data_IF_416847223423
#
_entry.id   IF_416847223423
#
_cell.length_a   1.000
_cell.length_b   1.000
_cell.length_c   1.000
_cell.angle_alpha   90.00
_cell.angle_beta   90.00
_cell.angle_gamma   90.00
#
_symmetry.space_group_name_H-M   'P 1'
#
loop_
_entity.id
_entity.type
_entity.pdbx_description
1 polymer ?
#
# COMPACT_ATOMS: atom_id res chain seq x y z
N UNK A 1 40.80 16.54 15.54
CA UNK A 1 40.36 17.94 15.49
C UNK A 1 39.76 18.86 14.58
N UNK A 2 38.54 18.28 13.71
CA UNK A 2 38.38 18.60 12.57
C UNK A 2 37.07 19.51 13.06
N UNK A 3 37.35 20.66 13.62
CA UNK A 3 36.12 21.60 13.87
C UNK A 3 35.85 21.80 12.40
N UNK A 4 34.56 21.41 12.62
CA UNK A 4 33.06 22.03 11.18
C UNK A 4 32.99 23.23 11.82
N UNK A 5 33.06 24.25 10.88
CA UNK A 5 32.79 25.37 11.07
C UNK A 5 31.97 25.77 11.28
N UNK A 6 30.62 26.02 12.13
CA UNK A 6 29.72 26.98 11.80
C UNK A 6 28.28 25.98 10.93
N UNK A 7 28.62 24.54 11.05
CA UNK A 7 27.35 23.79 11.05
C UNK A 7 25.97 24.24 11.63
N UNK A 8 25.35 25.23 10.90
CA UNK A 8 23.99 25.17 11.67
C UNK A 8 23.02 24.11 12.14
N UNK A 9 22.73 24.72 13.28
CA UNK A 9 21.96 23.44 13.46
C UNK A 9 20.25 24.21 14.09
N UNK A 10 19.30 22.72 13.55
CA UNK A 10 18.16 22.87 13.90
C UNK A 10 17.81 22.57 15.35
N UNK A 11 17.65 23.49 16.25
CA UNK A 11 17.27 23.13 17.65
C UNK A 11 15.85 22.68 17.85
N UNK A 12 15.55 21.69 19.29
CA UNK A 12 14.20 20.81 19.28
C UNK A 12 12.93 22.16 18.91
N UNK A 13 13.11 23.46 19.59
CA UNK A 13 12.01 24.56 19.62
C UNK A 13 11.56 25.21 18.35
N UNK A 14 13.28 25.15 17.40
CA UNK A 14 12.88 25.70 15.97
C UNK A 14 12.37 24.68 15.17
N UNK A 15 12.86 23.42 15.58
CA UNK A 15 12.28 22.05 14.19
C UNK A 15 10.12 22.06 15.25
N UNK A 16 10.32 22.10 16.45
CA UNK A 16 8.83 22.65 16.63
C UNK A 16 7.89 23.75 16.00
N UNK A 17 8.62 24.66 15.64
CA UNK A 17 8.26 25.56 15.05
C UNK A 17 7.89 25.23 13.67
N UNK A 18 8.58 24.69 13.30
CA UNK A 18 8.76 24.00 11.54
C UNK A 18 7.51 23.12 11.76
N UNK A 19 7.77 22.35 12.67
CA UNK A 19 6.38 21.21 12.46
C UNK A 19 4.74 22.08 12.61
N UNK A 20 4.78 22.22 13.79
CA UNK A 20 3.51 23.16 13.66
C UNK A 20 2.77 24.50 12.50
N UNK A 21 4.40 25.44 12.08
CA UNK A 21 3.51 26.18 11.40
C UNK A 21 4.08 26.13 9.92
N UNK A 22 4.74 25.14 9.33
CA UNK A 22 5.44 24.89 7.87
C UNK A 22 4.74 23.69 7.44
N UNK A 23 4.68 22.66 8.65
CA UNK A 23 4.13 21.47 7.82
C UNK A 23 2.75 20.69 8.70
N UNK A 24 2.30 22.18 9.54
CA UNK A 24 0.90 21.81 10.12
C UNK A 24 0.45 20.73 10.84
N UNK A 25 1.50 20.25 11.39
CA UNK A 25 1.35 19.23 12.58
C UNK A 25 0.92 19.29 13.87
N UNK A 26 -0.34 19.39 13.64
CA UNK A 26 -0.88 19.60 15.14
C UNK A 26 -0.23 19.22 16.61
N UNK A 27 -0.20 17.31 16.51
CA UNK A 27 0.46 16.97 17.67
C UNK A 27 1.75 17.15 18.13
N UNK A 28 2.43 17.82 17.26
CA UNK A 28 4.12 19.22 17.57
C UNK A 28 3.27 20.02 18.44
N UNK A 29 2.47 20.53 19.17
CA UNK A 29 1.95 21.39 20.28
C UNK A 29 3.01 20.89 21.72
N UNK A 30 3.15 19.41 21.89
CA UNK A 30 3.06 18.57 22.78
C UNK A 30 5.06 18.53 22.66
N UNK A 31 5.69 19.39 23.51
CA UNK A 31 7.47 19.50 22.94
C UNK A 31 8.08 17.83 23.54
N UNK A 32 7.31 17.09 24.18
CA UNK A 32 7.89 15.37 24.35
C UNK A 32 7.69 14.79 23.58
N UNK A 33 7.00 15.17 22.48
CA UNK A 33 6.40 14.09 21.38
C UNK A 33 7.41 14.52 20.42
N UNK A 34 7.52 15.79 20.25
CA UNK A 34 8.82 16.39 19.19
C UNK A 34 9.93 15.78 19.55
N UNK A 35 10.04 15.89 20.70
CA UNK A 35 11.73 15.34 21.43
C UNK A 35 11.96 13.83 21.00
N UNK A 36 10.59 13.31 20.87
CA UNK A 36 10.78 11.52 21.05
C UNK A 36 11.49 11.59 19.75
N UNK A 37 10.25 12.63 18.69
CA UNK A 37 10.27 11.98 17.22
C UNK A 37 11.84 12.72 16.33
N UNK A 38 12.58 13.35 17.05
CA UNK A 38 13.65 14.17 16.97
C UNK A 38 14.99 12.90 17.65
N UNK A 39 14.83 12.44 18.94
CA UNK A 39 15.82 11.67 19.23
C UNK A 39 15.64 9.88 18.29
N UNK A 40 14.72 9.66 18.16
CA UNK A 40 14.67 8.32 17.32
C UNK A 40 15.23 8.17 16.40
N UNK A 41 15.23 9.65 15.33
CA UNK A 41 15.51 9.73 14.06
C UNK A 41 17.46 9.82 14.41
N UNK A 42 17.81 10.58 15.69
CA UNK A 42 18.84 10.98 15.64
C UNK A 42 19.17 9.66 16.25
N UNK A 43 19.18 8.73 16.82
CA UNK A 43 19.70 7.71 17.67
C UNK A 43 19.61 6.18 16.71
N UNK A 44 18.97 6.47 15.16
CA UNK A 44 19.53 5.67 14.21
C UNK A 44 20.96 6.31 14.00
N UNK A 45 21.36 7.65 14.24
CA UNK A 45 22.94 8.17 13.79
C UNK A 45 23.79 8.30 15.44
N UNK A 46 23.80 7.05 15.91
CA UNK A 46 24.58 7.09 16.88
C UNK A 46 24.79 7.82 17.85
N UNK A 47 24.59 9.27 18.39
CA UNK A 47 24.42 10.60 19.10
C UNK A 47 24.03 10.66 20.18
N UNK A 48 24.85 10.44 21.50
CA UNK A 48 24.06 10.43 22.67
C UNK A 48 24.01 12.19 22.84
N UNK A 49 22.40 13.07 23.37
CA UNK A 49 23.14 14.21 23.92
C UNK A 49 21.49 14.26 24.74
N UNK A 50 21.46 15.29 25.63
CA UNK A 50 21.13 16.18 26.82
C UNK A 50 19.59 16.24 25.85
N UNK A 51 19.76 17.19 25.20
CA UNK A 51 19.05 17.42 24.12
C UNK A 51 19.07 17.30 22.85
N UNK A 52 18.08 16.84 21.84
CA UNK A 52 18.16 16.81 20.38
C UNK A 52 18.25 18.07 19.47
N UNK A 53 19.20 17.69 18.76
CA UNK A 53 19.15 18.49 17.69
C UNK A 53 19.86 17.81 16.09
N UNK A 54 19.07 18.65 14.75
CA UNK A 54 20.08 18.37 13.52
C UNK A 54 21.00 19.01 13.02
N UNK A 55 21.94 18.73 12.74
CA UNK A 55 22.38 19.60 12.27
C UNK A 55 21.79 20.36 10.11
N UNK A 56 22.24 20.69 9.62
CA UNK A 56 21.23 21.14 8.46
C UNK A 56 20.92 19.82 7.28
N UNK A 57 22.50 18.97 7.21
CA UNK A 57 22.44 17.71 6.50
C UNK A 57 21.23 16.82 6.90
N UNK A 58 21.16 16.47 8.46
CA UNK A 58 20.55 15.70 8.69
C UNK A 58 18.90 16.14 8.78
N UNK A 59 18.54 17.40 9.34
CA UNK A 59 16.87 18.08 8.45
C UNK A 59 16.96 17.94 7.18
N UNK A 60 17.74 17.82 6.05
CA UNK A 60 17.64 17.57 5.14
C UNK A 60 16.97 16.31 4.59
N UNK A 61 17.79 15.30 5.43
CA UNK A 61 17.65 14.19 5.37
C UNK A 61 16.36 13.66 6.00
N UNK A 62 15.94 14.05 7.22
CA UNK A 62 14.36 13.98 7.83
C UNK A 62 13.73 14.88 6.57
N UNK A 63 13.60 15.47 5.82
CA UNK A 63 12.25 15.91 5.03
C UNK A 63 11.68 14.62 3.98
N UNK A 64 13.31 14.49 3.29
CA UNK A 64 13.06 12.97 2.50
C UNK A 64 12.92 11.82 3.36
N UNK A 65 12.89 11.72 4.68
CA UNK A 65 12.73 10.46 5.18
C UNK A 65 11.10 9.92 5.38
N UNK A 66 11.02 8.32 5.68
CA UNK A 66 9.95 7.97 5.88
C UNK A 66 8.81 8.86 7.10
N UNK A 67 9.60 9.46 8.02
CA UNK A 67 9.40 10.30 9.55
C UNK A 67 8.66 11.61 8.54
N UNK A 68 9.06 12.08 7.80
CA UNK A 68 8.18 13.34 7.31
C UNK A 68 7.33 12.77 5.78
N UNK A 69 7.27 11.90 5.61
CA UNK A 69 5.70 11.11 4.55
C UNK A 69 4.61 12.03 4.34
N UNK A 70 3.98 12.09 3.33
CA UNK A 70 3.02 12.41 3.04
C UNK A 70 1.62 11.34 3.65
N UNK A 71 1.82 10.38 3.73
CA UNK A 71 1.45 9.17 4.27
C UNK A 71 1.29 9.28 5.53
N UNK A 72 -0.45 9.31 5.87
CA UNK A 72 -0.59 9.43 7.69
C UNK A 72 -0.84 7.75 7.87
N UNK A 73 0.72 7.22 8.71
CA UNK A 73 0.81 5.98 9.26
C UNK A 73 -0.69 5.10 9.81
N UNK A 74 -1.58 6.75 10.28
CA UNK A 74 -2.56 5.72 11.44
C UNK A 74 -3.74 5.20 9.82
N UNK A 75 -3.43 5.28 8.44
CA UNK A 75 -4.08 4.21 7.88
C UNK A 75 -3.76 3.19 7.42
N UNK A 76 -2.42 2.58 7.58
CA UNK A 76 -1.85 1.40 7.54
C UNK A 76 -2.66 0.30 8.47
N UNK A 77 -3.08 0.65 9.15
CA UNK A 77 -4.12 -0.47 9.78
C UNK A 77 -5.79 -0.24 9.55
N UNK A 78 -6.30 -1.06 9.39
CA UNK A 78 -7.80 -1.42 9.27
C UNK A 78 -8.46 -1.48 10.41
N UNK A 79 -9.18 -0.07 10.82
CA UNK A 79 -10.03 -0.41 12.10
C UNK A 79 -11.00 -1.63 11.64
N UNK A 80 -10.71 -2.33 12.05
CA UNK A 80 -12.15 -3.94 12.74
C UNK A 80 -13.44 -3.07 13.22
N UNK A 81 -13.81 -2.13 13.76
CA UNK A 81 -14.72 -1.63 14.05
C UNK A 81 -15.63 -0.60 13.03
N UNK A 82 -15.07 -0.59 11.80
CA UNK A 82 -15.66 0.03 10.87
C UNK A 82 -15.77 -1.19 9.71
N UNK A 83 -15.70 -2.09 9.91
CA UNK A 83 -16.08 -3.50 8.83
C UNK A 83 -17.03 -4.11 9.05
N UNK A 84 -17.91 -3.83 10.43
CA UNK A 84 -19.09 -4.32 10.58
C UNK A 84 -20.49 -3.95 9.77
N UNK A 85 -20.53 -2.77 8.83
CA UNK A 85 -21.12 -1.93 8.49
C UNK A 85 -21.60 -3.24 6.77
N UNK A 86 -22.73 -3.10 6.22
CA UNK A 86 -23.22 -4.23 5.43
C UNK A 86 -22.19 -3.99 3.88
N UNK A 87 -22.14 -4.58 2.94
CA UNK A 87 -20.75 -4.53 1.96
C UNK A 87 -21.26 -3.62 0.63
N UNK A 88 -22.46 -2.95 0.57
CA UNK A 88 -22.83 -1.71 -0.01
C UNK A 88 -22.38 -0.12 0.72
N UNK A 89 -21.72 -0.41 1.93
CA UNK A 89 -21.27 0.80 2.43
C UNK A 89 -19.79 0.93 2.09
N UNK A 90 -19.81 -0.20 1.82
CA UNK A 90 -17.92 0.22 1.14
C UNK A 90 -17.75 0.31 -0.59
N UNK A 91 -16.19 1.19 -0.95
CA UNK A 91 -15.77 1.12 -1.62
C UNK A 91 -15.01 -0.73 -2.00
N UNK A 92 -15.37 -1.20 -3.14
CA UNK A 92 -14.53 -2.31 -3.51
C UNK A 92 -13.35 -2.26 -4.49
N UNK A 93 -12.31 -2.44 -4.14
CA UNK A 93 -11.33 -2.84 -5.49
C UNK A 93 -11.82 -3.79 -5.87
N UNK A 94 -12.11 -3.61 -7.31
CA UNK A 94 -12.40 -4.46 -8.59
C UNK A 94 -11.65 -4.32 -9.54
N UNK A 95 -11.97 -5.58 -10.60
CA UNK A 95 -11.71 -6.03 -11.64
C UNK A 95 -12.18 -6.12 -12.54
N UNK A 96 -12.16 -5.64 -13.73
CA UNK A 96 -13.09 -6.28 -15.18
C UNK A 96 -12.34 -6.78 -16.14
N UNK A 97 -12.79 -8.21 -16.65
CA UNK A 97 -11.82 -9.14 -17.25
C UNK A 97 -10.48 -9.52 -17.06
N UNK A 98 -10.29 -9.63 -15.77
CA UNK A 98 -9.15 -9.97 -14.90
C UNK A 98 -7.99 -10.53 -15.29
N UNK A 99 -8.88 -11.40 -16.46
CA UNK A 99 -7.93 -12.57 -17.20
C UNK A 99 -6.97 -11.81 -18.01
N UNK A 100 -7.55 -11.01 -18.91
CA UNK A 100 -6.67 -9.99 -19.82
C UNK A 100 -5.49 -9.45 -19.21
N UNK A 101 -4.52 -9.53 -20.11
CA UNK A 101 -3.05 -8.91 -19.97
C UNK A 101 -2.88 -8.06 -20.78
N UNK A 102 -3.80 -7.24 -21.87
CA UNK A 102 -3.52 -6.48 -22.13
C UNK A 102 -5.12 -5.91 -23.13
N UNK A 103 -5.26 -5.40 -24.35
CA UNK A 103 -6.58 -5.03 -24.74
C UNK A 103 -7.77 -6.24 -24.90
N UNK A 104 -8.90 -5.53 -24.90
CA UNK A 104 -9.84 -6.04 -25.18
C UNK A 104 -10.22 -7.19 -26.26
N UNK A 105 -9.32 -6.79 -27.65
CA UNK A 105 -9.50 -8.03 -28.62
C UNK A 105 -8.33 -8.85 -29.13
N UNK A 106 -7.55 -8.97 -28.82
CA UNK A 106 -6.00 -9.72 -29.49
C UNK A 106 -5.33 -10.45 -28.20
N UNK A 107 -5.46 -9.31 -26.98
CA UNK A 107 -4.42 -9.60 -26.07
C UNK A 107 -4.34 -11.19 -25.38
N UNK A 108 -3.33 -11.51 -24.69
CA UNK A 108 -3.15 -12.83 -23.99
C UNK A 108 -3.80 -13.00 -22.86
N UNK A 109 -4.53 -13.90 -22.49
CA UNK A 109 -5.28 -14.46 -20.85
C UNK A 109 -3.92 -14.54 -20.15
N UNK A 110 -4.25 -14.73 -18.77
CA UNK A 110 -3.15 -15.50 -18.09
C UNK A 110 -3.97 -15.66 -17.04
N UNK A 111 -3.82 -16.81 -16.00
CA UNK A 111 -3.83 -16.99 -14.57
C UNK A 111 -3.13 -16.08 -13.16
N UNK A 112 -1.87 -15.83 -14.01
CA UNK A 112 -0.98 -14.58 -13.59
C UNK A 112 -1.69 -13.22 -13.09
N UNK A 113 -2.49 -12.77 -14.33
CA UNK A 113 -3.68 -11.89 -14.25
C UNK A 113 -4.29 -11.53 -12.70
N UNK A 114 -5.04 -12.49 -12.62
CA UNK A 114 -5.37 -13.03 -11.19
C UNK A 114 -4.26 -12.65 -10.16
N UNK A 115 -3.49 -13.55 -9.96
CA UNK A 115 -2.42 -13.56 -9.26
C UNK A 115 -2.00 -11.92 -8.57
N UNK A 116 -1.60 -11.33 -9.56
CA UNK A 116 -1.40 -9.93 -9.62
C UNK A 116 -2.52 -8.82 -9.12
N UNK A 117 -3.84 -9.17 -9.20
CA UNK A 117 -5.00 -8.34 -9.31
C UNK A 117 -5.44 -8.49 -7.64
N UNK A 118 -5.08 -9.91 -7.44
CA UNK A 118 -5.66 -10.22 -5.57
C UNK A 118 -4.26 -9.50 -4.66
N UNK A 119 -3.17 -9.87 -5.54
CA UNK A 119 -1.22 -9.07 -4.20
C UNK A 119 -2.02 -7.99 -4.51
N UNK A 120 -2.21 -7.00 -5.45
CA UNK A 120 -2.80 -5.50 -5.34
C UNK A 120 -4.05 -5.22 -4.50
N UNK A 121 -4.55 -6.33 -3.89
CA UNK A 121 -5.67 -6.02 -2.95
C UNK A 121 -7.09 -5.86 -3.67
N UNK A 122 -7.22 -6.27 -4.99
CA UNK A 122 -8.66 -6.69 -5.50
C UNK A 122 -9.01 -7.64 -4.57
N UNK A 123 -10.86 -7.41 -4.73
CA UNK A 123 -11.45 -8.07 -3.62
C UNK A 123 -12.94 -8.53 -4.82
N UNK A 124 -12.73 -7.99 -5.72
CA UNK A 124 -13.63 -8.56 -7.11
C UNK A 124 -13.26 -8.85 -7.97
N UNK A 125 -13.68 -9.81 -8.44
CA UNK A 125 -12.64 -10.26 -10.22
C UNK A 125 -13.83 -10.71 -10.85
N UNK A 126 -13.54 -10.89 -12.18
CA UNK A 126 -14.29 -11.18 -13.43
C UNK A 126 -13.65 -12.25 -14.62
N UNK A 127 -14.62 -13.55 -14.27
CA UNK A 127 -14.61 -14.78 -14.92
C UNK A 127 -15.55 -15.51 -16.14
N UNK A 128 -15.08 -14.85 -17.38
CA UNK A 128 -15.74 -15.35 -18.34
C UNK A 128 -15.73 -16.70 -19.09
N UNK A 129 -16.20 -17.54 -18.56
CA UNK A 129 -16.40 -18.63 -18.80
C UNK A 129 -17.08 -19.00 -19.98
N UNK A 130 -16.94 -20.17 -20.84
CA UNK A 130 -16.92 -20.46 -21.68
C UNK A 130 -16.57 -22.28 -22.40
N UNK A 131 -17.56 -23.40 -22.72
CA UNK A 131 -17.20 -24.35 -23.36
C UNK A 131 -15.92 -24.33 -23.97
N UNK A 132 -15.05 -25.07 -23.45
CA UNK A 132 -13.49 -25.35 -23.64
C UNK A 132 -13.82 -27.55 -24.31
N UNK A 133 -12.41 -28.02 -24.83
CA UNK A 133 -12.89 -28.83 -24.95
C UNK A 133 -12.73 -30.15 -24.33
N UNK A 134 -12.70 -31.44 -24.59
CA UNK A 134 -13.01 -32.37 -23.58
C UNK A 134 -14.32 -31.76 -22.52
N UNK A 135 -15.32 -30.74 -23.27
CA UNK A 135 -16.10 -30.82 -21.98
C UNK A 135 -16.03 -29.87 -20.68
N UNK A 136 -14.42 -29.66 -21.23
CA UNK A 136 -14.16 -28.41 -19.65
C UNK A 136 -13.69 -26.88 -19.98
N UNK A 137 -14.58 -25.89 -18.71
CA UNK A 137 -14.39 -24.86 -19.62
C UNK A 137 -13.19 -24.07 -19.39
N UNK A 138 -13.28 -23.10 -20.33
CA UNK A 138 -12.40 -22.32 -20.59
C UNK A 138 -12.77 -20.62 -20.37
N UNK A 139 -11.45 -19.93 -19.72
CA UNK A 139 -11.65 -18.15 -19.54
C UNK A 139 -10.99 -17.68 -20.96
N UNK A 140 -12.00 -16.67 -21.69
CA UNK A 140 -11.29 -15.88 -22.68
C UNK A 140 -12.42 -15.13 -22.48
N UNK A 141 -12.21 -13.49 -23.79
CA UNK A 141 -12.94 -12.55 -24.12
C UNK A 141 -13.89 -13.54 -25.42
N UNK A 142 -15.15 -13.08 -25.17
CA UNK A 142 -15.85 -14.36 -26.30
C UNK A 142 -16.40 -13.67 -27.74
N UNK A 143 -15.96 -14.43 -28.72
CA UNK A 143 -16.04 -13.57 -29.90
C UNK A 143 -15.05 -12.97 -29.99
N UNK A 144 -13.81 -12.63 -29.39
CA UNK A 144 -12.59 -11.73 -29.74
C UNK A 144 -11.93 -13.06 -30.34
N UNK A 145 -9.82 -12.70 -30.42
CA UNK A 145 -8.69 -13.11 -30.43
C UNK A 145 -8.25 -13.81 -29.35
N UNK A 146 -8.36 -13.24 -27.99
CA UNK A 146 -7.47 -13.09 -27.18
C UNK A 146 -7.35 -14.74 -26.84
N UNK A 147 -6.18 -15.14 -26.38
CA UNK A 147 -5.58 -16.44 -25.80
C UNK A 147 -6.69 -16.97 -24.76
N UNK A 148 -6.93 -18.45 -24.81
CA UNK A 148 -7.59 -18.87 -23.88
C UNK A 148 -6.77 -19.94 -23.01
N UNK A 149 -7.19 -19.91 -21.29
CA UNK A 149 -6.74 -20.18 -20.48
C UNK A 149 -7.77 -21.36 -19.53
N UNK A 150 -7.52 -22.35 -18.71
CA UNK A 150 -8.08 -23.70 -18.42
C UNK A 150 -9.09 -22.62 -17.08
N UNK A 151 -10.16 -22.92 -17.01
CA UNK A 151 -10.96 -22.89 -15.82
C UNK A 151 -10.04 -23.12 -14.33
N UNK A 152 -9.50 -24.45 -14.57
CA UNK A 152 -8.77 -25.24 -13.11
C UNK A 152 -7.77 -24.03 -12.53
N UNK A 153 -6.75 -24.05 -13.55
CA UNK A 153 -6.04 -22.83 -13.77
C UNK A 153 -5.89 -22.02 -12.67
N UNK A 154 -7.43 -21.19 -13.41
CA UNK A 154 -7.55 -20.14 -12.69
C UNK A 154 -8.20 -20.11 -11.41
N UNK A 155 -9.11 -20.79 -10.75
CA UNK A 155 -9.39 -21.19 -9.60
C UNK A 155 -8.00 -21.59 -8.67
N UNK A 156 -7.58 -22.28 -9.51
CA UNK A 156 -6.03 -22.78 -8.54
C UNK A 156 -5.11 -21.51 -7.97
N UNK A 157 -4.99 -20.28 -9.11
CA UNK A 157 -4.84 -19.38 -8.47
C UNK A 157 -5.66 -18.53 -7.62
N UNK A 158 -6.60 -18.41 -7.95
CA UNK A 158 -7.54 -17.74 -6.95
C UNK A 158 -7.73 -18.39 -5.44
N UNK A 159 -7.62 -19.93 -5.31
CA UNK A 159 -7.36 -20.69 -3.80
C UNK A 159 -5.69 -19.98 -3.55
N UNK A 160 -4.73 -20.06 -4.33
CA UNK A 160 -3.74 -19.99 -3.59
C UNK A 160 -3.26 -18.81 -3.45
N UNK A 161 -3.92 -17.46 -3.49
CA UNK A 161 -3.79 -16.13 -3.85
C UNK A 161 -4.76 -14.95 -2.99
N UNK A 162 -6.44 -15.18 -2.93
CA UNK A 162 -6.90 -14.43 -2.44
C UNK A 162 -7.00 -14.21 -1.30
N UNK A 163 -6.22 -14.42 -0.49
CA UNK A 163 -6.35 -14.29 1.21
C UNK A 163 -4.32 -13.46 1.43
N UNK A 164 -3.92 -13.80 0.64
CA UNK A 164 -2.02 -13.49 0.65
C UNK A 164 -1.84 -12.28 1.78
N UNK A 165 -2.73 -11.20 0.74
CA UNK A 165 -2.37 -9.79 1.19
C UNK A 165 -3.29 -8.75 2.38
N UNK A 166 -4.43 -9.56 2.42
CA UNK A 166 -5.51 -8.83 3.33
C UNK A 166 -5.66 -9.54 4.78
N UNK A 167 -4.91 -8.71 5.61
CA UNK A 167 -5.66 -9.23 7.56
C UNK A 167 -7.14 -8.91 7.90
N UNK A 168 -7.79 -8.35 6.71
CA UNK A 168 -9.93 -8.49 7.22
C UNK A 168 -10.16 -9.54 7.23
N UNK A 169 -10.96 -9.98 8.86
CA UNK A 169 -10.74 -10.98 9.06
C UNK A 169 -12.49 -11.64 8.27
N UNK A 170 -12.71 -11.11 6.93
CA UNK A 170 -13.75 -11.44 6.42
C UNK A 170 -13.40 -11.42 5.03
N UNK A 171 -13.27 -12.59 4.73
CA UNK A 171 -12.49 -13.18 3.46
C UNK A 171 -13.36 -13.24 2.40
N UNK A 172 -13.54 -11.83 1.55
CA UNK A 172 -14.56 -11.78 0.49
C UNK A 172 -13.92 -11.64 -0.68
N UNK A 173 -13.55 -12.68 -1.48
CA UNK A 173 -13.42 -12.43 -2.94
C UNK A 173 -14.92 -12.27 -3.61
N UNK A 174 -15.50 -11.62 -4.31
CA UNK A 174 -16.59 -11.74 -5.42
C UNK A 174 -16.09 -11.89 -6.68
N UNK A 175 -16.87 -12.97 -7.18
CA UNK A 175 -16.61 -13.68 -8.42
C UNK A 175 -17.58 -13.32 -9.45
N UNK A 176 -17.79 -12.49 -10.41
CA UNK A 176 -18.85 -11.72 -11.60
C UNK A 176 -18.40 -13.07 -12.62
N UNK A 177 -19.16 -13.69 -12.33
CA UNK A 177 -19.40 -15.11 -13.82
C UNK A 177 -20.35 -14.28 -14.79
#
# INVERSE_FOLDING_TARGET
>A
NTDRPDASAVYLHDFQRFLIHEQQEHWAQDLNKVRERMTKFIDDTMRETAEPFLFVDEFLTYLFSRENSIWDEKYDAVDMQDMNNPLSHYWISSSHNTYLTGDQLRSESSPEAYIRCLRMGCRCIELDCWDGPDGKPVIYHGWTRTTKIKFDDVVQAIKDHAFVTSRCPSSWVEVLL
#
